data_IF_851417927142
#
_entry.id   IF_851417927142
#
_cell.length_a   1.000
_cell.length_b   1.000
_cell.length_c   1.000
_cell.angle_alpha   90.00
_cell.angle_beta   90.00
_cell.angle_gamma   90.00
#
_symmetry.space_group_name_H-M   'P 1'
#
loop_
_entity.id
_entity.type
_entity.pdbx_description
1 polymer ?
#
# COMPACT_ATOMS: atom_id res chain seq x y z
N UNK A 1 4.96 22.08 -7.48
CA UNK A 1 3.98 20.90 -7.13
C UNK A 1 4.46 19.81 -7.32
N UNK A 2 4.46 18.74 -6.41
CA UNK A 2 4.94 17.35 -6.27
C UNK A 2 4.11 16.51 -7.49
N UNK A 3 4.68 16.08 -8.30
CA UNK A 3 3.58 14.76 -8.86
C UNK A 3 3.05 13.59 -7.86
N UNK A 4 1.90 13.47 -8.03
CA UNK A 4 0.95 12.62 -7.41
C UNK A 4 2.01 11.36 -7.04
N UNK A 5 1.95 10.15 -6.26
CA UNK A 5 2.61 9.06 -5.78
C UNK A 5 1.57 8.36 -6.78
N UNK A 6 2.65 7.15 -7.57
CA UNK A 6 1.88 5.84 -8.18
C UNK A 6 1.08 4.99 -6.86
N UNK A 7 0.27 4.56 -7.13
CA UNK A 7 -0.51 3.59 -6.19
C UNK A 7 -0.69 2.15 -6.88
N UNK A 8 -0.18 1.18 -5.89
CA UNK A 8 -0.56 -0.22 -5.86
C UNK A 8 -1.43 -0.69 -4.62
N UNK A 9 -2.57 -1.07 -5.11
CA UNK A 9 -4.14 -1.60 -4.16
C UNK A 9 -3.70 -3.32 -4.34
N UNK A 10 -3.79 -3.45 -3.07
CA UNK A 10 -3.87 -4.97 -3.14
C UNK A 10 -5.09 -5.86 -2.02
N UNK A 11 -6.18 -6.24 -2.47
CA UNK A 11 -7.28 -6.44 -1.60
C UNK A 11 -7.77 -7.40 -2.21
N UNK A 12 -8.55 -8.80 -1.50
CA UNK A 12 -9.15 -9.82 -1.93
C UNK A 12 -10.69 -9.40 -2.35
N UNK A 13 -10.89 -8.28 -2.26
CA UNK A 13 -12.50 -7.79 -2.28
C UNK A 13 -12.23 -6.76 -3.35
N UNK A 14 -13.35 -7.25 -3.94
CA UNK A 14 -13.00 -6.06 -5.69
C UNK A 14 -13.77 -4.82 -5.33
N UNK A 15 -15.04 -4.96 -4.05
CA UNK A 15 -15.91 -3.53 -3.64
C UNK A 15 -14.52 -2.76 -3.15
N UNK A 16 -13.93 -2.81 -2.56
CA UNK A 16 -13.08 -1.78 -1.77
C UNK A 16 -12.03 -1.99 -2.74
N UNK A 17 -11.69 -2.33 -3.61
CA UNK A 17 -10.31 -1.99 -4.55
C UNK A 17 -11.17 -0.96 -5.39
N UNK A 18 -12.74 -1.11 -5.32
CA UNK A 18 -13.35 -0.04 -5.94
C UNK A 18 -13.54 1.31 -5.93
N UNK A 19 -13.96 1.11 -4.50
CA UNK A 19 -14.16 2.63 -3.52
C UNK A 19 -12.73 3.13 -2.96
N UNK A 20 -11.53 2.35 -3.29
CA UNK A 20 -10.16 3.03 -2.82
C UNK A 20 -9.96 3.78 -3.88
N UNK A 21 -10.45 2.95 -4.95
CA UNK A 21 -9.86 3.81 -6.45
C UNK A 21 -10.45 5.13 -6.62
N UNK A 22 -12.04 5.25 -6.51
CA UNK A 22 -12.24 6.26 -6.30
C UNK A 22 -11.88 7.80 -5.54
N UNK A 23 -11.47 6.96 -4.42
CA UNK A 23 -11.16 7.95 -3.45
C UNK A 23 -9.67 8.71 -4.03
N UNK A 24 -8.94 7.69 -4.67
CA UNK A 24 -7.83 8.44 -5.21
C UNK A 24 -7.97 9.28 -6.04
N UNK A 25 -8.88 8.60 -6.96
CA UNK A 25 -9.16 9.64 -8.42
C UNK A 25 -9.79 11.06 -7.66
N UNK A 26 -10.32 10.94 -6.65
CA UNK A 26 -11.02 12.33 -6.15
C UNK A 26 -9.69 13.26 -5.26
N UNK A 27 -8.76 12.46 -5.30
CA UNK A 27 -7.36 13.28 -4.64
C UNK A 27 -6.65 13.66 -6.22
N UNK A 28 -6.46 12.54 -6.99
CA UNK A 28 -5.90 13.01 -8.45
C UNK A 28 -6.17 12.46 -9.68
N UNK A 29 -6.96 12.75 -10.01
CA UNK A 29 -7.38 12.21 -11.65
C UNK A 29 -6.46 11.58 -12.51
N UNK A 30 -5.03 12.53 -12.27
CA UNK A 30 -4.32 11.71 -13.18
C UNK A 30 -3.10 10.56 -12.52
N UNK A 31 -3.33 10.40 -11.22
CA UNK A 31 -2.61 9.45 -10.34
C UNK A 31 -2.84 8.04 -10.76
N UNK A 32 -1.60 7.39 -11.11
CA UNK A 32 -0.84 5.99 -11.68
C UNK A 32 -1.78 4.84 -10.72
N UNK A 33 -2.58 4.12 -10.70
CA UNK A 33 -2.99 3.09 -9.95
C UNK A 33 -3.34 1.66 -10.61
N UNK A 34 -2.55 0.90 -9.97
CA UNK A 34 -2.12 -0.78 -10.06
C UNK A 34 -3.01 -1.49 -8.96
N UNK A 35 -4.01 -2.27 -9.38
CA UNK A 35 -5.10 -3.02 -8.45
C UNK A 35 -4.69 -4.46 -8.88
N UNK A 36 -4.51 -5.48 -7.71
CA UNK A 36 -4.38 -6.58 -7.63
C UNK A 36 -5.78 -7.35 -6.46
N UNK A 37 -6.19 -8.39 -6.88
CA UNK A 37 -6.94 -8.85 -6.12
C UNK A 37 -6.01 -10.15 -5.53
N UNK A 38 -5.14 -10.97 -5.51
CA UNK A 38 -4.04 -11.78 -5.51
C UNK A 38 -2.71 -11.37 -5.03
N UNK A 39 -2.22 -11.80 -3.63
CA UNK A 39 -0.89 -11.48 -3.27
C UNK A 39 0.03 -11.81 -4.11
N UNK A 40 0.30 -13.02 -4.89
CA UNK A 40 1.31 -13.16 -5.61
C UNK A 40 1.43 -12.71 -7.27
N UNK A 41 0.38 -11.66 -7.57
CA UNK A 41 0.46 -11.38 -9.09
C UNK A 41 1.10 -9.80 -8.08
N UNK A 42 0.93 -9.59 -7.18
CA UNK A 42 1.43 -7.74 -6.54
C UNK A 42 2.63 -8.07 -5.75
N UNK A 43 3.12 -8.99 -5.76
CA UNK A 43 4.57 -9.58 -5.50
C UNK A 43 5.15 -9.56 -6.70
N UNK A 44 4.40 -10.62 -7.67
CA UNK A 44 5.22 -10.41 -9.21
C UNK A 44 5.53 -9.33 -9.69
N UNK A 45 4.85 -8.13 -9.97
CA UNK A 45 4.53 -6.99 -10.10
C UNK A 45 5.71 -6.24 -9.49
N UNK A 46 5.54 -6.08 -8.12
CA UNK A 46 6.73 -5.72 -7.52
C UNK A 46 8.23 -5.43 -7.53
N UNK A 47 8.42 -7.44 -7.93
CA UNK A 47 9.51 -7.62 -8.18
C UNK A 47 9.71 -7.80 -9.30
N UNK A 48 9.61 -7.76 -10.62
CA UNK A 48 9.73 -7.48 -11.95
C UNK A 48 9.36 -5.90 -12.60
N UNK A 49 8.37 -5.91 -12.71
CA UNK A 49 8.10 -4.61 -13.28
C UNK A 49 7.99 -3.06 -12.65
N UNK A 50 8.03 -3.19 -11.12
CA UNK A 50 8.21 -2.09 -10.40
C UNK A 50 9.71 -1.97 -10.77
N UNK A 51 10.73 -2.59 -10.58
CA UNK A 51 12.13 -2.02 -10.78
C UNK A 51 12.62 -1.98 -12.01
N UNK A 52 12.07 -1.79 -13.21
CA UNK A 52 12.29 -2.17 -14.12
C UNK A 52 12.02 -0.27 -14.71
N UNK A 53 10.66 0.10 -13.90
CA UNK A 53 10.14 1.44 -14.73
C UNK A 53 11.22 2.90 -13.65
N UNK A 54 10.83 3.65 -14.13
CA UNK A 54 11.09 5.13 -13.12
C UNK A 54 10.95 4.98 -11.81
N UNK A 55 11.33 5.37 -10.82
CA UNK A 55 11.25 5.55 -9.31
C UNK A 55 10.79 6.70 -9.50
N UNK A 56 9.19 6.40 -9.08
CA UNK A 56 8.49 7.48 -8.35
C UNK A 56 8.10 6.85 -6.70
N UNK A 57 7.93 7.86 -6.65
CA UNK A 57 6.77 7.58 -4.44
C UNK A 57 5.80 6.82 -5.17
N UNK A 58 5.44 5.74 -4.69
CA UNK A 58 4.97 4.32 -4.85
C UNK A 58 3.94 4.22 -3.12
N UNK A 59 2.87 4.44 -3.63
CA UNK A 59 2.05 3.95 -1.99
C UNK A 59 1.47 2.84 -2.42
N UNK A 60 1.68 1.52 -1.25
CA UNK A 60 1.01 0.49 -1.51
C UNK A 60 0.38 0.31 -0.48
N UNK A 61 -0.92 0.12 -1.02
CA UNK A 61 -2.02 -0.23 0.14
C UNK A 61 -2.64 -1.47 0.21
N UNK A 62 -2.19 -2.49 1.19
CA UNK A 62 -2.48 -3.81 1.19
C UNK A 62 -3.38 -3.90 2.29
N UNK A 63 -4.48 -4.69 2.13
CA UNK A 63 -5.52 -5.98 3.28
C UNK A 63 -4.19 -6.25 4.29
N UNK A 64 -4.48 -6.86 5.30
CA UNK A 64 -4.09 -7.67 6.29
C UNK A 64 -4.19 -9.10 6.25
N UNK A 65 -5.14 -9.15 6.13
CA UNK A 65 -6.15 -10.00 6.24
C UNK A 65 -6.81 -10.89 4.67
N UNK A 66 -5.88 -11.55 3.91
CA UNK A 66 -6.70 -12.48 3.20
C UNK A 66 -6.56 -13.61 2.38
N UNK A 67 -7.25 -14.55 2.06
CA UNK A 67 -7.55 -15.73 2.26
C UNK A 67 -6.14 -16.89 1.82
N UNK A 68 -5.74 -16.39 0.70
CA UNK A 68 -4.52 -17.07 -0.21
C UNK A 68 -2.96 -16.65 0.45
N UNK A 69 -2.65 -15.66 0.86
CA UNK A 69 -1.73 -15.27 1.88
C UNK A 69 -1.69 -14.24 2.92
N UNK A 70 -1.41 -14.88 4.25
CA UNK A 70 -1.27 -13.92 5.27
C UNK A 70 -0.56 -12.51 4.85
N UNK A 71 -0.82 -11.36 5.29
CA UNK A 71 -0.65 -10.37 4.94
C UNK A 71 0.70 -9.99 5.57
N UNK A 72 1.42 -10.80 7.03
CA UNK A 72 2.88 -10.90 7.71
C UNK A 72 3.06 -11.50 6.49
N UNK A 73 3.15 -12.68 6.02
CA UNK A 73 3.28 -13.28 5.06
C UNK A 73 4.13 -12.89 3.55
N UNK A 74 3.07 -11.78 3.49
CA UNK A 74 3.42 -10.66 2.30
C UNK A 74 4.70 -9.73 2.99
N UNK A 75 4.50 -9.13 4.12
CA UNK A 75 4.84 -8.54 4.58
C UNK A 75 6.40 -8.93 5.13
N UNK A 76 6.52 -9.82 5.31
CA UNK A 76 8.44 -10.55 5.54
C UNK A 76 8.81 -10.72 3.66
N UNK A 77 7.97 -10.98 3.14
CA UNK A 77 8.96 -10.70 1.47
C UNK A 77 8.89 -9.87 1.20
N UNK A 78 8.26 -8.60 1.35
CA UNK A 78 8.74 -6.98 1.57
C UNK A 78 9.68 -6.53 1.60
N UNK A 79 9.59 -6.79 3.11
CA UNK A 79 11.28 -6.66 3.89
C UNK A 79 12.27 -6.61 3.68
N UNK A 80 12.57 -8.24 2.41
CA UNK A 80 13.78 -8.23 1.90
C UNK A 80 13.58 -8.13 0.63
N UNK A 81 12.40 -7.93 -0.28
CA UNK A 81 12.61 -7.70 -1.11
C UNK A 81 12.83 -6.15 -1.77
N UNK A 82 12.10 -5.21 -0.82
CA UNK A 82 11.62 -3.95 -1.24
C UNK A 82 13.02 -3.10 -0.37
N UNK A 83 13.84 -3.68 -0.05
CA UNK A 83 15.14 -3.17 0.91
C UNK A 83 15.60 -2.14 0.13
N UNK A 84 16.18 -2.15 -1.60
CA UNK A 84 16.62 -0.91 -2.51
C UNK A 84 15.80 0.07 -2.41
N UNK A 85 14.43 0.02 -1.96
CA UNK A 85 13.03 0.90 -2.39
C UNK A 85 12.83 1.28 -1.52
N UNK A 86 13.17 1.25 -0.15
CA UNK A 86 12.43 2.09 1.03
C UNK A 86 12.27 3.45 0.98
N UNK A 87 13.05 4.30 0.25
CA UNK A 87 12.93 5.64 -0.05
C UNK A 87 11.71 5.75 -0.73
N UNK A 88 11.39 4.82 -1.87
CA UNK A 88 10.35 4.91 -2.80
C UNK A 88 9.21 4.31 -2.51
N UNK A 89 9.22 3.50 -2.10
CA UNK A 89 7.90 2.34 -1.74
C UNK A 89 7.50 2.64 -0.38
N UNK A 90 6.46 3.13 -0.17
CA UNK A 90 5.33 3.56 0.93
C UNK A 90 4.33 2.70 0.89
N UNK A 91 4.58 1.78 2.10
CA UNK A 91 3.58 0.25 2.49
C UNK A 91 2.98 0.73 3.38
N UNK A 92 1.38 1.11 3.61
CA UNK A 92 0.48 1.41 4.51
C UNK A 92 -0.53 -0.25 4.29
N UNK A 93 -0.44 -0.55 5.72
CA UNK A 93 -1.91 -1.87 5.79
C UNK A 93 -3.00 -1.22 6.39
N UNK A 94 -4.05 -1.56 5.73
CA UNK A 94 -5.86 -1.38 5.66
C UNK A 94 -6.00 -2.51 6.50
N UNK A 95 -6.81 -2.43 7.41
CA UNK A 95 -7.58 -3.66 8.22
C UNK A 95 -9.19 -3.23 9.03
N UNK A 96 -9.70 -4.21 8.68
CA UNK A 96 -11.59 -3.51 9.59
C UNK A 96 -11.33 -3.74 10.67
N UNK A 97 -10.35 -5.07 10.97
CA UNK A 97 -10.47 -5.79 12.33
C UNK A 97 -9.08 -6.29 13.16
N UNK A 98 -7.94 -5.62 12.72
CA UNK A 98 -6.34 -5.97 13.61
C UNK A 98 -6.57 -5.43 15.02
N UNK A 99 -5.98 -6.60 15.81
CA UNK A 99 -6.51 -6.08 17.38
C UNK A 99 -4.63 -5.60 17.13
N UNK A 100 -4.82 -5.02 18.68
CA UNK A 100 -3.71 -3.68 19.51
C UNK A 100 -2.04 -4.80 18.86
N UNK A 101 -1.87 -6.44 19.04
CA UNK A 101 -0.89 -6.94 18.73
C UNK A 101 -0.59 -6.95 17.58
N UNK A 102 -1.20 -7.27 16.35
CA UNK A 102 -1.56 -7.04 14.71
C UNK A 102 -0.73 -6.09 14.58
N UNK A 103 -1.39 -4.92 14.76
CA UNK A 103 -1.27 -3.20 14.44
C UNK A 103 0.48 -3.00 15.49
N UNK A 104 0.56 -3.76 15.99
CA UNK A 104 2.54 -3.58 16.66
C UNK A 104 2.95 -4.20 15.85
N UNK A 105 3.05 -5.67 15.29
CA UNK A 105 3.52 -6.23 14.75
C UNK A 105 3.93 -5.78 13.27
N UNK A 106 2.62 -5.39 12.38
CA UNK A 106 2.69 -4.67 11.09
C UNK A 106 3.34 -3.46 11.22
N UNK A 107 3.64 -2.89 12.34
CA UNK A 107 4.10 -1.22 12.76
C UNK A 107 5.68 -1.69 12.65
N UNK A 108 5.90 -2.77 13.33
CA UNK A 108 7.66 -3.15 13.40
C UNK A 108 8.47 -3.73 12.46
N UNK A 109 7.86 -3.66 11.05
CA UNK A 109 8.26 -4.14 9.67
C UNK A 109 8.63 -2.60 9.41
N UNK A 110 10.25 -2.56 8.75
CA UNK A 110 10.54 -1.12 8.17
C UNK A 110 10.22 -0.97 6.90
N UNK A 111 9.68 -1.69 5.95
CA UNK A 111 8.85 -1.47 5.09
C UNK A 111 7.20 -1.01 5.26
N UNK A 112 6.76 -1.10 5.92
CA UNK A 112 5.81 -0.30 6.38
C UNK A 112 6.10 0.65 7.00
N UNK A 113 5.45 2.08 6.30
CA UNK A 113 4.88 3.18 6.65
C UNK A 113 4.45 3.58 8.09
N UNK A 114 2.59 2.81 7.24
CA UNK A 114 2.37 3.48 8.52
C UNK A 114 0.31 2.49 8.13
N UNK A 115 -0.05 2.44 9.23
CA UNK A 115 -1.33 1.42 9.64
C UNK A 115 -2.85 2.43 9.61
N UNK A 116 -4.01 1.88 8.86
CA UNK A 116 -5.16 2.73 8.70
C UNK A 116 -6.35 1.54 9.01
N UNK A 117 -7.00 1.88 9.77
CA UNK A 117 -8.29 1.26 9.72
C UNK A 117 -9.60 1.49 8.27
N UNK A 118 -9.83 0.32 7.78
CA UNK A 118 -10.63 -0.01 6.71
C UNK A 118 -12.52 0.97 6.87
N UNK A 119 -12.81 1.72 6.88
CA UNK A 119 -12.71 1.90 5.23
C UNK A 119 -12.28 3.34 4.86
N UNK A 120 -11.15 2.92 3.92
CA UNK A 120 -10.49 4.22 3.37
C UNK A 120 -11.20 5.65 3.18
N UNK A 121 -10.98 6.45 3.73
CA UNK A 121 -11.76 7.49 3.21
C UNK A 121 -10.55 8.81 2.90
N UNK A 122 -11.37 9.86 2.32
CA UNK A 122 -10.74 11.02 1.89
C UNK A 122 -9.73 11.93 3.35
N UNK A 123 -10.36 11.63 4.28
CA UNK A 123 -9.12 12.50 5.30
C UNK A 123 -7.81 11.58 5.66
N UNK A 124 -8.55 9.65 5.36
CA UNK A 124 -7.44 8.77 5.64
C UNK A 124 -6.18 9.09 4.75
N UNK A 125 -6.81 9.28 3.35
CA UNK A 125 -5.79 9.51 1.96
C UNK A 125 -5.28 10.94 1.96
N UNK A 126 -5.68 11.66 2.80
CA UNK A 126 -4.67 13.02 3.25
C UNK A 126 -3.49 12.90 3.56
N UNK A 127 -3.97 12.19 4.88
CA UNK A 127 -2.84 11.94 5.68
C UNK A 127 -1.66 10.84 5.64
N UNK A 128 -1.95 9.53 4.74
CA UNK A 128 -1.37 9.00 3.27
C UNK A 128 -0.31 9.96 2.77
N UNK A 129 -0.74 10.64 1.53
CA UNK A 129 -0.31 11.22 1.17
C UNK A 129 0.86 12.45 1.96
N UNK A 130 -0.03 13.15 2.60
CA UNK A 130 0.87 13.56 3.90
C UNK A 130 2.47 13.16 4.17
N UNK A 131 2.23 11.47 4.55
CA UNK A 131 3.40 10.90 5.31
C UNK A 131 4.33 10.80 4.03
N UNK A 132 3.74 10.70 3.05
CA UNK A 132 4.72 10.19 1.91
C UNK A 132 5.53 11.81 0.74
N UNK A 133 4.73 12.43 0.88
CA UNK A 133 5.33 13.91 0.25
C UNK A 133 6.07 14.47 1.24
N UNK A 134 5.79 14.73 2.51
CA UNK A 134 6.36 15.34 3.30
C UNK A 134 6.59 14.53 4.71
N UNK A 135 7.50 13.77 4.57
CA UNK A 135 8.60 13.01 5.77
C UNK A 135 8.73 13.84 6.49
N UNK A 136 8.68 13.89 7.67
CA UNK A 136 9.28 14.23 8.84
C UNK A 136 11.04 13.83 9.39
#
# INVERSE_FOLDING_TARGET
MKNPPRFILLDDDLFALTIATKIIRNYSRRAEIISFLACTDAIEYVETDYFKGKHQDTVFLTDLHMPEMDGFALLDRMETTCKAMRDQLHIFVLSAAACPDEIRRVLSYRCVTGFCDKPLSIEKMYRIITCVQYPL
#
